data_IF_295465591604
#
_entry.id   IF_295465591604
#
_cell.length_a   1.000
_cell.length_b   1.000
_cell.length_c   1.000
_cell.angle_alpha   90.00
_cell.angle_beta   90.00
_cell.angle_gamma   90.00
#
_symmetry.space_group_name_H-M   'P 1'
#
loop_
_entity.id
_entity.type
_entity.pdbx_description
1 polymer ?
#
# COMPACT_ATOMS: atom_id res chain seq x y z
N UNK A 1 13.48 -20.36 -0.78
CA UNK A 1 13.28 -18.98 -0.83
C UNK A 1 12.33 -18.55 -0.22
N UNK A 2 11.61 -17.86 1.31
CA UNK A 2 10.32 -17.75 1.51
C UNK A 2 9.27 -17.02 0.78
N UNK A 3 8.40 -17.03 0.18
CA UNK A 3 7.69 -16.42 -0.46
C UNK A 3 6.49 -15.66 0.50
N UNK A 4 6.73 -14.56 0.01
CA UNK A 4 5.64 -13.95 1.34
C UNK A 4 4.25 -13.65 1.20
N UNK A 5 2.99 -13.87 2.20
CA UNK A 5 1.58 -13.35 2.08
C UNK A 5 1.80 -11.95 1.35
N UNK A 6 0.28 -11.59 0.37
CA UNK A 6 -0.60 -10.11 0.51
C UNK A 6 -0.14 -9.57 1.19
N UNK A 7 -0.50 -8.29 1.01
CA UNK A 7 -1.29 -6.98 2.26
C UNK A 7 -2.32 -7.96 2.36
N UNK A 8 -2.60 -7.54 3.89
CA UNK A 8 -4.41 -7.32 4.10
C UNK A 8 -5.13 -6.86 2.76
N UNK A 9 -6.26 -7.21 2.92
CA UNK A 9 -7.08 -6.57 1.72
C UNK A 9 -7.63 -5.43 2.48
N UNK A 10 -8.25 -4.42 1.42
CA UNK A 10 -8.88 -3.10 1.77
C UNK A 10 -9.81 -2.85 0.62
N UNK A 11 -10.62 -2.24 0.29
CA UNK A 11 -11.97 -2.28 -0.64
C UNK A 11 -10.91 -0.73 -1.41
N UNK A 12 -10.70 -0.11 -0.11
CA UNK A 12 -10.04 1.40 -0.30
C UNK A 12 -8.44 1.30 -0.85
N UNK A 13 -7.97 0.27 -1.05
CA UNK A 13 -6.71 -0.06 -1.28
C UNK A 13 -6.40 0.64 -2.81
N UNK A 14 -5.19 0.70 -3.71
CA UNK A 14 -4.94 0.97 -4.60
C UNK A 14 -3.64 0.33 -5.31
N UNK A 15 -3.19 -0.44 -4.47
CA UNK A 15 -1.83 -1.37 -4.48
C UNK A 15 -2.61 -2.43 -5.40
N UNK A 16 -1.97 -3.75 -6.06
CA UNK A 16 -1.97 -4.62 -6.69
C UNK A 16 -2.46 -5.91 -5.38
N UNK A 17 -3.64 -6.45 -5.09
CA UNK A 17 -4.03 -7.04 -3.98
C UNK A 17 -2.89 -8.42 -3.94
N UNK A 18 -2.50 -8.68 -5.33
CA UNK A 18 -1.88 -10.32 -5.39
C UNK A 18 -0.53 -10.10 -4.71
N UNK A 19 0.25 -9.46 -4.79
CA UNK A 19 1.45 -9.34 -3.94
C UNK A 19 1.43 -8.60 -2.40
N UNK A 20 2.78 -8.71 -1.83
CA UNK A 20 3.55 -7.90 -0.75
C UNK A 20 4.14 -6.53 -0.71
N UNK A 21 3.69 -5.48 -0.73
CA UNK A 21 3.97 -4.04 -0.86
C UNK A 21 5.26 -3.67 0.15
N UNK A 22 6.17 -3.45 -0.48
CA UNK A 22 6.72 -2.55 0.73
C UNK A 22 6.89 -1.27 0.72
N UNK A 23 6.68 -0.77 2.32
CA UNK A 23 6.47 0.26 2.94
C UNK A 23 7.69 1.09 3.35
N UNK A 24 8.26 2.19 2.66
CA UNK A 24 9.09 3.30 2.61
C UNK A 24 9.15 3.79 4.54
N UNK A 25 10.21 3.27 4.91
CA UNK A 25 10.40 4.26 6.41
C UNK A 25 11.12 4.99 6.12
N UNK A 26 10.92 6.21 5.78
CA UNK A 26 12.21 7.22 6.36
C UNK A 26 12.16 7.31 7.83
N UNK A 27 13.99 7.30 8.03
CA UNK A 27 14.28 7.80 8.88
C UNK A 27 13.56 8.81 10.35
N UNK A 28 12.82 9.85 9.14
CA UNK A 28 12.02 10.56 10.40
C UNK A 28 10.63 10.42 10.31
N UNK A 29 10.16 9.71 9.75
CA UNK A 29 8.62 9.48 9.63
C UNK A 29 8.33 8.05 10.80
N UNK A 30 7.40 8.36 11.47
CA UNK A 30 6.77 6.99 12.24
C UNK A 30 6.41 5.41 11.52
N UNK A 31 6.98 4.61 11.97
CA UNK A 31 6.79 3.26 11.75
C UNK A 31 5.63 2.81 11.00
N UNK A 32 5.01 2.41 9.80
CA UNK A 32 3.49 2.23 9.38
C UNK A 32 2.65 1.62 10.87
N UNK A 33 1.62 1.82 10.94
CA UNK A 33 0.92 0.83 12.04
C UNK A 33 0.35 -0.31 11.13
N UNK A 34 0.42 -1.50 11.90
CA UNK A 34 -0.88 -2.76 10.86
C UNK A 34 -1.92 -1.79 11.25
N UNK A 35 -2.42 -2.50 10.12
CA UNK A 35 -3.71 -2.44 9.65
C UNK A 35 -4.13 -1.16 9.64
N UNK A 36 -3.04 -0.36 9.48
CA UNK A 36 -3.63 1.01 8.48
C UNK A 36 -3.40 1.35 7.07
N UNK A 37 -4.48 1.73 6.70
CA UNK A 37 -3.47 2.55 4.42
C UNK A 37 -2.64 2.90 4.72
N UNK A 38 -1.43 2.88 4.07
CA UNK A 38 -0.54 3.79 3.80
C UNK A 38 -0.01 3.51 2.00
N UNK A 39 0.98 4.51 1.98
CA UNK A 39 1.52 4.36 0.71
C UNK A 39 2.89 4.00 0.34
N UNK A 40 2.58 3.19 -0.40
CA UNK A 40 3.74 1.52 -0.68
C UNK A 40 4.82 2.72 -1.75
N UNK A 41 6.23 1.52 -1.90
CA UNK A 41 7.01 2.29 -2.72
C UNK A 41 6.89 2.33 -4.12
N UNK A 42 6.10 1.42 -4.60
CA UNK A 42 4.93 1.77 -6.02
C UNK A 42 4.30 3.07 -6.15
N UNK A 43 3.93 3.40 -5.02
CA UNK A 43 3.03 5.11 -5.03
C UNK A 43 1.16 4.51 -4.45
N UNK A 44 1.23 3.07 -4.60
CA UNK A 44 0.08 2.21 -4.37
C UNK A 44 -0.17 2.38 -3.03
N UNK A 45 -1.53 2.42 -2.59
CA UNK A 45 -2.17 2.00 -1.23
C UNK A 45 -2.30 0.98 -0.95
N UNK A 46 -1.47 0.41 0.08
CA UNK A 46 -1.83 -1.04 0.58
C UNK A 46 -1.94 -0.91 2.24
N UNK A 47 -2.59 -1.97 2.46
CA UNK A 47 -2.90 -2.37 4.19
C UNK A 47 -1.56 -2.61 5.01
N UNK A 48 -1.08 -1.79 5.58
CA UNK A 48 -0.08 -2.88 6.61
C UNK A 48 0.14 -3.71 7.37
N UNK A 49 0.96 -4.87 6.74
CA UNK A 49 0.69 -6.12 7.55
C UNK A 49 0.95 -6.21 8.91
N UNK A 50 0.98 -7.35 9.80
CA UNK A 50 1.72 -7.49 11.18
C UNK A 50 2.54 -7.72 11.44
N UNK A 51 3.13 -8.32 10.10
CA UNK A 51 4.27 -8.81 10.13
C UNK A 51 5.28 -8.23 9.00
N UNK A 52 6.01 -6.80 9.35
CA UNK A 52 6.80 -5.94 8.44
C UNK A 52 7.72 -7.11 8.55
N UNK A 53 8.11 -6.65 7.13
CA UNK A 53 9.32 -7.25 6.09
C UNK A 53 10.30 -6.07 6.46
N UNK A 54 11.74 -5.63 7.10
CA UNK A 54 12.65 -4.91 7.39
C UNK A 54 13.66 -5.46 6.30
N UNK A 55 13.86 -4.65 5.29
CA UNK A 55 14.77 -5.02 4.40
C UNK A 55 15.84 -3.53 3.67
N UNK A 56 17.17 -3.57 3.95
CA UNK A 56 17.88 -2.72 3.33
C UNK A 56 18.28 -2.85 1.88
N UNK A 57 18.33 -1.55 1.53
CA UNK A 57 18.38 -1.62 -0.19
C UNK A 57 19.85 -2.37 -0.75
N UNK A 58 19.31 -2.90 -1.36
CA UNK A 58 20.33 -3.99 -2.16
C UNK A 58 20.56 -5.41 -1.56
N UNK A 59 20.18 -5.30 -0.52
CA UNK A 59 19.73 -6.70 0.35
C UNK A 59 19.07 -7.75 -0.24
N UNK A 60 19.05 -9.11 -0.62
CA UNK A 60 18.27 -10.33 -1.13
C UNK A 60 16.93 -10.34 -0.48
N UNK A 61 15.84 -9.73 -1.81
CA UNK A 61 14.45 -9.79 -1.28
C UNK A 61 13.51 -10.79 -1.30
N UNK A 62 12.59 -11.18 -0.21
CA UNK A 62 11.85 -12.69 -0.58
C UNK A 62 11.03 -12.41 -2.11
N UNK A 63 10.56 -13.94 -2.00
CA UNK A 63 9.91 -14.23 -3.56
C UNK A 63 8.27 -13.41 -2.90
N UNK A 64 7.22 -12.89 -3.59
CA UNK A 64 6.20 -12.59 -3.73
C UNK A 64 5.93 -11.08 -3.71
N UNK A 65 6.80 -10.06 -3.35
CA UNK A 65 7.03 -8.57 -3.94
C UNK A 65 6.50 -8.39 -5.03
N UNK A 66 5.57 -7.37 -4.85
CA UNK A 66 5.13 -6.54 -5.73
C UNK A 66 6.58 -6.04 -6.51
N UNK A 67 6.51 -6.45 -8.15
CA UNK A 67 7.83 -5.92 -8.92
C UNK A 67 7.90 -4.40 -9.04
N UNK A 68 7.34 -3.39 -8.96
CA UNK A 68 7.02 -2.07 -8.83
C UNK A 68 8.27 -1.74 -7.70
N UNK A 69 7.34 -2.15 -6.61
CA UNK A 69 8.17 -1.69 -5.09
C UNK A 69 9.79 -2.43 -5.27
N UNK A 70 9.95 -4.15 -5.75
CA UNK A 70 11.11 -4.28 -5.66
C UNK A 70 12.12 -3.57 -6.81
N UNK A 71 11.64 -3.07 -7.79
CA UNK A 71 12.19 -1.88 -8.73
C UNK A 71 12.56 -0.59 -8.13
N UNK A 72 11.91 -0.16 -7.12
CA UNK A 72 11.84 1.42 -6.86
C UNK A 72 13.09 0.71 -5.70
N UNK A 73 12.52 0.21 -4.67
CA UNK A 73 13.93 -0.47 -3.68
C UNK A 73 15.49 -0.65 -4.76
N UNK A 74 15.27 -0.89 -5.67
CA UNK A 74 16.64 -0.87 -6.18
C UNK A 74 17.34 0.12 -6.81
N UNK A 75 16.68 1.28 -6.70
CA UNK A 75 17.04 2.59 -7.48
C UNK A 75 16.16 2.99 -8.79
N UNK A 76 15.30 1.99 -8.87
CA UNK A 76 14.83 2.65 -10.57
C UNK A 76 13.68 3.25 -9.84
N UNK A 77 12.58 3.80 -10.70
CA UNK A 77 11.56 4.96 -10.91
C UNK A 77 10.23 4.31 -10.49
N UNK A 78 9.36 5.05 -9.64
CA UNK A 78 8.17 4.50 -9.42
C UNK A 78 7.20 4.53 -10.67
N UNK A 79 6.06 3.28 -11.01
CA UNK A 79 5.42 3.54 -12.20
C UNK A 79 4.31 4.96 -12.74
N UNK A 80 4.64 5.41 -13.50
CA UNK A 80 3.66 6.62 -13.61
C UNK A 80 2.28 6.29 -13.97
N UNK A 81 1.24 7.42 -13.13
CA UNK A 81 0.17 7.63 -12.70
C UNK A 81 -0.38 8.32 -13.08
N UNK A 82 -1.83 8.56 -14.16
CA UNK A 82 -2.18 9.69 -14.28
C UNK A 82 -2.78 10.32 -13.51
N UNK A 83 -2.73 11.86 -13.32
CA UNK A 83 -3.74 12.39 -12.45
C UNK A 83 -5.01 12.61 -12.97
N UNK A 84 -6.05 12.70 -11.77
CA UNK A 84 -7.53 12.76 -11.95
C UNK A 84 -7.80 13.85 -10.52
N UNK A 85 -9.07 14.30 -10.52
CA UNK A 85 -9.58 14.78 -9.31
C UNK A 85 -10.29 13.90 -7.89
N UNK A 86 -10.27 14.28 -6.80
CA UNK A 86 -11.27 13.57 -5.77
C UNK A 86 -12.33 13.66 -6.11
N UNK A 87 -13.09 12.67 -6.06
CA UNK A 87 -14.97 13.04 -6.00
C UNK A 87 -15.18 13.40 -4.54
N UNK A 88 -14.54 13.03 -3.59
CA UNK A 88 -15.29 13.40 -2.09
C UNK A 88 -14.55 15.03 -2.22
N UNK A 89 -13.33 15.20 -2.32
CA UNK A 89 -12.83 16.78 -1.88
C UNK A 89 -12.12 17.11 -2.78
N UNK A 90 -12.58 16.92 -4.05
CA UNK A 90 -11.58 18.03 -5.34
C UNK A 90 -10.63 18.27 -5.17
N UNK A 91 -10.01 17.27 -4.66
CA UNK A 91 -8.14 17.27 -4.80
C UNK A 91 -7.49 17.08 -6.08
N UNK A 92 -6.80 17.08 -6.59
CA UNK A 92 -5.73 15.99 -7.39
C UNK A 92 -5.36 14.90 -6.97
N UNK A 93 -5.26 14.01 -7.86
CA UNK A 93 -5.12 12.98 -6.99
C UNK A 93 -4.59 12.02 -8.43
N UNK A 94 -3.31 10.62 -7.76
CA UNK A 94 -3.15 9.70 -8.62
C UNK A 94 -3.62 8.40 -8.45
N UNK A 95 -4.44 8.30 -7.55
CA UNK A 95 -5.04 7.19 -7.24
C UNK A 95 -6.70 7.07 -7.67
N UNK A 96 -6.63 7.58 -8.83
CA UNK A 96 -8.21 7.14 -9.18
C UNK A 96 -9.43 7.99 -9.02
N UNK A 97 -10.24 7.33 -8.58
CA UNK A 97 -11.44 8.57 -7.90
C UNK A 97 -11.78 9.07 -6.51
N UNK A 98 -10.30 8.27 -5.90
CA UNK A 98 -10.90 9.04 -4.46
C UNK A 98 -9.22 9.74 -4.21
N UNK A 99 -8.50 10.58 -3.68
CA UNK A 99 -7.23 10.72 -2.96
C UNK A 99 -6.99 9.94 -1.70
N UNK A 100 -5.69 9.56 -1.69
CA UNK A 100 -5.11 8.98 -0.80
C UNK A 100 -5.76 9.02 0.80
N UNK A 101 -5.74 10.94 1.06
CA UNK A 101 -6.48 11.10 2.41
C UNK A 101 -8.24 10.29 2.77
N UNK A 102 -8.97 10.63 1.67
CA UNK A 102 -10.19 9.91 1.31
C UNK A 102 -9.95 8.57 1.42
N UNK A 103 -9.34 7.71 1.19
CA UNK A 103 -9.34 6.34 1.52
C UNK A 103 -8.67 6.14 2.54
N UNK A 104 -8.02 6.50 3.15
CA UNK A 104 -7.23 6.18 4.32
C UNK A 104 -8.34 6.91 5.25
N UNK A 105 -9.47 7.62 4.86
CA UNK A 105 -10.24 8.06 5.90
C UNK A 105 -11.37 7.42 6.00
N UNK A 106 -12.00 6.65 4.64
CA UNK A 106 -12.90 5.64 4.71
C UNK A 106 -12.47 4.31 5.19
N UNK A 107 -10.91 3.67 4.61
CA UNK A 107 -10.07 2.79 5.40
C UNK A 107 -10.85 2.77 6.69
N UNK A 108 -10.45 3.44 7.27
CA UNK A 108 -10.01 3.72 8.99
C UNK A 108 -11.89 3.52 9.74
N UNK A 109 -12.48 3.89 8.79
CA UNK A 109 -13.87 3.63 9.29
C UNK A 109 -14.68 2.37 9.05
N UNK A 110 -13.99 1.86 8.15
CA UNK A 110 -14.28 -0.15 7.80
C UNK A 110 -13.53 -0.77 8.23
N UNK A 111 -12.31 -0.66 8.93
CA UNK A 111 -11.30 -1.65 9.30
C UNK A 111 -11.87 -2.53 10.13
N UNK A 112 -12.83 -2.12 11.49
CA UNK A 112 -12.98 -2.52 12.44
C UNK A 112 -14.37 -3.42 11.94
N UNK A 113 -14.93 -3.17 10.68
CA UNK A 113 -15.99 -4.10 10.92
C UNK A 113 -15.74 -4.94 9.20
N UNK A 114 -14.46 -5.20 9.03
CA UNK A 114 -14.09 -5.81 7.80
C UNK A 114 -14.60 -7.76 7.87
N UNK A 115 -14.70 -7.98 8.92
CA UNK A 115 -14.96 -9.36 8.96
C UNK A 115 -16.17 -9.92 9.25
N UNK A 116 -17.05 -8.69 9.43
CA UNK A 116 -18.39 -8.65 9.25
C UNK A 116 -19.11 -9.21 7.84
N UNK A 117 -18.44 -8.43 6.85
CA UNK A 117 -18.97 -8.26 5.68
C UNK A 117 -19.29 -9.91 5.54
N UNK A 118 -20.24 -10.07 4.69
CA UNK A 118 -21.19 -11.85 4.80
C UNK A 118 -19.96 -11.96 3.51
N UNK A 119 -19.39 -13.00 3.19
CA UNK A 119 -18.49 -13.65 2.52
C UNK A 119 -19.92 -14.57 1.59
N UNK A 120 -20.17 -13.59 0.13
CA UNK A 120 -21.01 -13.80 -1.17
C UNK A 120 -20.20 -14.53 -2.18
#
# INVERSE_FOLDING_TARGET
MTTVAPNPHSPYATADPQYRHIFPSPIFFPTPNPGGLTVTACEGLAVVPADLIETEPGAPLPDGLCPACVTVMQGGAPPKHQSSECGDCGAATWHGVLCGLCRQEKHAAWWPTRDQAPQS
#
